data_IF_114507789215
#
_entry.id   IF_114507789215
#
_cell.length_a   1.000
_cell.length_b   1.000
_cell.length_c   1.000
_cell.angle_alpha   90.00
_cell.angle_beta   90.00
_cell.angle_gamma   90.00
#
_symmetry.space_group_name_H-M   'P 1'
#
loop_
_entity.id
_entity.type
_entity.pdbx_description
1 polymer ?
#
# COMPACT_ATOMS: atom_id res chain seq x y z
N UNK A 1 2.61 -9.69 -47.67
CA UNK A 1 1.35 -10.79 -47.78
C UNK A 1 0.06 -9.53 -47.95
N UNK A 2 -0.19 -9.77 -49.12
CA UNK A 2 -1.34 -8.64 -49.22
C UNK A 2 -2.31 -9.54 -49.53
N UNK A 3 -3.63 -9.48 -48.49
CA UNK A 3 -4.68 -10.29 -48.53
C UNK A 3 -6.23 -10.08 -47.03
N UNK A 4 -5.79 -8.73 -46.93
CA UNK A 4 -6.36 -8.51 -45.28
C UNK A 4 -7.08 -7.12 -45.94
N UNK A 5 -6.94 -5.98 -47.47
CA UNK A 5 -6.97 -4.98 -47.69
C UNK A 5 -8.62 -4.73 -48.32
N UNK A 6 -9.63 -5.67 -49.01
CA UNK A 6 -10.18 -5.89 -50.18
C UNK A 6 -11.68 -6.50 -49.56
N UNK A 7 -11.84 -6.36 -47.79
CA UNK A 7 -12.83 -6.75 -47.10
C UNK A 7 -13.87 -5.73 -46.66
N UNK A 8 -13.26 -3.75 -46.88
CA UNK A 8 -13.99 -3.10 -46.19
C UNK A 8 -14.56 -2.00 -46.94
N UNK A 9 -14.63 -2.15 -48.48
CA UNK A 9 -15.38 -1.49 -49.27
C UNK A 9 -16.41 -1.84 -49.80
N UNK A 10 -17.17 -2.94 -49.59
CA UNK A 10 -18.13 -3.80 -49.95
C UNK A 10 -19.30 -3.35 -49.41
N UNK A 11 -19.85 -2.56 -48.27
CA UNK A 11 -20.78 -2.33 -47.86
C UNK A 11 -20.93 -1.26 -47.76
N UNK A 12 -20.80 -0.46 -47.90
CA UNK A 12 -21.13 1.24 -48.37
C UNK A 12 -21.74 1.41 -49.61
N UNK A 13 -22.41 1.19 -50.40
CA UNK A 13 -23.28 1.37 -51.35
C UNK A 13 -24.52 0.27 -51.90
N UNK A 14 -25.32 0.45 -51.23
CA UNK A 14 -26.66 0.30 -51.25
C UNK A 14 -27.70 0.62 -50.38
N UNK A 15 -28.09 1.88 -49.96
CA UNK A 15 -29.57 2.32 -49.42
C UNK A 15 -29.59 3.64 -49.56
N UNK A 16 -29.65 4.32 -50.71
CA UNK A 16 -30.56 5.22 -50.56
C UNK A 16 -31.68 5.17 -51.91
N UNK A 17 -32.91 5.24 -51.66
CA UNK A 17 -33.84 5.33 -52.72
C UNK A 17 -35.02 4.70 -52.09
N UNK A 18 -36.34 6.04 -51.91
CA UNK A 18 -37.33 5.99 -51.99
C UNK A 18 -38.60 5.36 -51.14
N UNK A 19 -39.36 6.40 -50.74
CA UNK A 19 -40.79 6.41 -50.22
C UNK A 19 -41.51 5.92 -49.30
N UNK A 20 -41.93 7.09 -48.64
CA UNK A 20 -42.93 6.51 -47.39
C UNK A 20 -43.36 8.65 -46.73
N UNK A 21 -43.93 9.07 -47.65
CA UNK A 21 -44.74 10.35 -47.33
C UNK A 21 -46.16 9.61 -48.13
N UNK A 22 -46.80 8.84 -47.18
CA UNK A 22 -48.37 8.68 -47.17
C UNK A 22 -49.08 8.03 -46.34
N UNK A 23 -48.69 8.10 -45.01
CA UNK A 23 -49.41 7.44 -43.85
C UNK A 23 -50.58 8.28 -42.89
N UNK A 24 -50.01 10.28 -42.77
CA UNK A 24 -50.28 10.63 -41.78
C UNK A 24 -51.95 11.50 -42.92
N UNK A 25 -52.48 10.95 -43.32
CA UNK A 25 -54.14 11.51 -43.58
C UNK A 25 -55.24 10.31 -43.33
N UNK A 26 -55.54 9.42 -42.69
CA UNK A 26 -56.97 8.76 -42.24
C UNK A 26 -56.60 8.88 -40.98
N UNK A 27 -56.67 9.40 -40.06
CA UNK A 27 -57.54 8.72 -38.90
C UNK A 27 -57.53 10.05 -38.04
N UNK A 28 -58.22 11.09 -38.05
CA UNK A 28 -58.96 11.87 -37.65
C UNK A 28 -60.48 11.54 -37.49
N UNK A 29 -60.75 10.88 -36.70
CA UNK A 29 -62.25 10.82 -36.33
C UNK A 29 -62.23 9.76 -35.53
N UNK A 30 -62.10 9.41 -33.75
CA UNK A 30 -62.39 8.82 -32.59
C UNK A 30 -61.43 9.36 -31.65
N UNK A 31 -62.05 10.10 -30.70
CA UNK A 31 -61.19 10.49 -30.07
C UNK A 31 -60.35 9.20 -29.12
N UNK A 32 -59.02 9.05 -28.88
CA UNK A 32 -58.17 8.56 -28.06
C UNK A 32 -57.69 9.09 -27.53
N UNK A 33 -57.39 9.64 -26.02
CA UNK A 33 -56.81 10.31 -25.55
C UNK A 33 -55.93 9.50 -25.16
N UNK A 34 -54.23 9.97 -25.42
CA UNK A 34 -53.48 8.91 -25.47
C UNK A 34 -52.62 9.58 -24.38
N UNK A 35 -52.94 9.76 -22.69
CA UNK A 35 -52.10 9.96 -21.88
C UNK A 35 -50.60 9.25 -22.15
N UNK A 36 -49.84 9.72 -22.55
CA UNK A 36 -48.27 9.58 -22.74
C UNK A 36 -47.73 9.86 -21.00
N UNK A 37 -47.67 8.90 -20.42
CA UNK A 37 -47.31 8.63 -19.11
C UNK A 37 -45.67 8.87 -19.12
N UNK A 38 -45.13 9.58 -19.21
CA UNK A 38 -43.41 10.11 -19.27
C UNK A 38 -43.31 9.67 -17.82
N UNK A 39 -42.84 8.52 -17.57
CA UNK A 39 -42.20 7.53 -16.87
C UNK A 39 -40.63 8.53 -16.18
N UNK A 40 -40.99 9.62 -15.61
CA UNK A 40 -39.43 10.36 -15.41
C UNK A 40 -39.08 9.53 -14.43
N UNK A 41 -37.84 8.80 -15.15
CA UNK A 41 -37.00 7.52 -14.03
C UNK A 41 -36.31 8.70 -14.07
N UNK A 42 -36.50 8.96 -12.71
CA UNK A 42 -35.33 10.09 -11.58
C UNK A 42 -33.55 9.75 -12.29
N UNK A 43 -33.02 10.16 -12.93
CA UNK A 43 -31.60 10.42 -13.22
C UNK A 43 -30.88 10.19 -11.56
N UNK A 44 -30.77 9.14 -11.43
CA UNK A 44 -29.99 8.94 -9.66
C UNK A 44 -28.50 9.23 -10.25
N UNK A 45 -28.71 10.71 -10.16
CA UNK A 45 -27.62 11.99 -10.39
C UNK A 45 -26.52 10.97 -9.23
N UNK A 46 -25.51 10.45 -9.31
CA UNK A 46 -24.09 9.99 -8.62
C UNK A 46 -23.97 10.84 -7.53
N UNK A 47 -24.01 10.65 -6.18
CA UNK A 47 -24.26 11.16 -4.96
C UNK A 47 -23.05 10.87 -4.46
N UNK A 48 -21.95 12.13 -4.68
CA UNK A 48 -20.84 12.67 -4.21
C UNK A 48 -20.93 12.69 -2.48
N UNK A 49 -21.19 11.83 -1.84
CA UNK A 49 -20.52 12.14 -0.41
C UNK A 49 -20.16 12.93 0.52
N UNK A 50 -18.62 13.24 -0.54
CA UNK A 50 -17.55 13.86 0.16
C UNK A 50 -16.64 14.24 -0.46
N UNK A 51 -15.54 14.68 -0.01
CA UNK A 51 -14.58 15.08 -0.91
C UNK A 51 -13.67 14.63 0.16
N UNK A 52 -12.39 14.03 -0.47
CA UNK A 52 -10.86 13.80 -0.15
C UNK A 52 -9.96 15.00 0.04
N UNK A 53 -9.05 14.73 1.25
CA UNK A 53 -8.50 15.71 1.87
C UNK A 53 -7.33 15.34 1.75
N UNK A 54 -5.91 16.06 1.31
CA UNK A 54 -4.68 15.76 2.23
C UNK A 54 -4.20 15.31 2.93
N UNK A 55 -3.08 15.04 3.17
CA UNK A 55 -2.50 14.67 4.21
C UNK A 55 -1.52 15.41 4.78
N UNK A 56 -2.01 15.76 6.15
CA UNK A 56 -0.55 17.21 6.16
C UNK A 56 0.75 16.13 6.38
N UNK A 57 1.58 16.92 5.76
CA UNK A 57 3.29 16.31 6.19
C UNK A 57 3.59 16.82 7.56
N UNK A 58 4.69 15.97 8.14
CA UNK A 58 5.24 16.17 8.77
C UNK A 58 6.64 18.03 8.92
N UNK A 59 6.15 18.50 9.80
CA UNK A 59 6.45 19.73 9.74
C UNK A 59 7.53 20.49 11.30
N UNK A 60 8.06 21.19 11.22
CA UNK A 60 8.15 22.05 12.56
C UNK A 60 7.07 22.58 13.81
N UNK A 61 6.21 23.16 12.81
CA UNK A 61 5.14 23.70 13.23
C UNK A 61 4.22 23.13 13.70
N UNK A 62 4.00 22.05 13.16
CA UNK A 62 3.25 20.95 13.91
C UNK A 62 3.46 20.15 14.77
N UNK A 63 5.11 20.00 15.30
CA UNK A 63 5.71 19.37 15.96
C UNK A 63 5.40 20.57 17.33
N UNK A 64 5.65 21.94 17.23
CA UNK A 64 5.71 22.98 18.26
C UNK A 64 4.41 22.48 18.70
N UNK A 65 3.25 21.98 17.81
CA UNK A 65 1.98 21.82 18.86
C UNK A 65 2.08 21.15 20.09
N UNK A 66 2.79 19.63 19.73
CA UNK A 66 2.74 18.93 20.75
C UNK A 66 3.52 19.59 21.95
N UNK A 67 2.96 18.81 23.36
CA UNK A 67 3.29 18.53 24.79
C UNK A 67 4.77 18.95 24.64
N UNK A 68 4.98 19.96 25.20
CA UNK A 68 7.17 20.46 25.41
C UNK A 68 7.77 18.63 25.70
N UNK A 69 7.60 18.19 26.62
CA UNK A 69 8.31 16.71 26.63
C UNK A 69 8.46 16.19 25.34
N UNK A 70 7.73 15.98 24.25
CA UNK A 70 7.54 15.27 23.02
C UNK A 70 8.27 15.90 21.70
N UNK A 71 8.46 17.43 21.80
CA UNK A 71 9.10 18.09 21.33
C UNK A 71 9.89 17.77 20.88
N UNK A 72 10.97 17.87 21.52
CA UNK A 72 12.77 17.66 20.87
C UNK A 72 13.35 16.20 20.50
N UNK A 73 12.82 15.35 20.96
CA UNK A 73 12.50 13.73 19.73
C UNK A 73 11.97 14.04 18.43
N UNK A 74 10.58 14.38 18.43
CA UNK A 74 10.66 14.65 17.11
C UNK A 74 10.93 15.98 16.30
N UNK A 75 11.93 16.74 16.32
CA UNK A 75 12.76 17.79 16.06
C UNK A 75 14.02 17.01 15.91
N UNK A 76 14.43 15.99 16.50
CA UNK A 76 15.88 15.34 16.39
C UNK A 76 15.56 14.52 15.23
N UNK A 77 13.99 13.72 15.30
CA UNK A 77 13.38 12.49 14.30
C UNK A 77 13.80 13.47 12.63
N UNK A 78 13.08 14.70 12.71
CA UNK A 78 12.58 15.59 11.43
C UNK A 78 14.40 15.82 11.24
N UNK A 79 14.95 16.62 11.50
CA UNK A 79 16.41 17.12 11.27
C UNK A 79 17.72 15.64 10.78
N UNK A 80 17.42 14.83 11.44
CA UNK A 80 18.15 13.36 11.22
C UNK A 80 17.64 13.10 9.59
N UNK A 81 16.04 13.21 9.22
CA UNK A 81 15.50 12.68 8.13
C UNK A 81 15.67 13.76 6.83
N UNK A 82 15.89 15.25 7.36
CA UNK A 82 16.14 16.21 6.40
C UNK A 82 17.47 16.08 5.74
N UNK A 83 18.79 15.88 7.00
CA UNK A 83 19.76 15.58 6.61
C UNK A 83 20.33 14.44 5.77
N UNK A 84 19.76 13.73 6.06
CA UNK A 84 19.83 12.52 5.30
C UNK A 84 19.36 12.21 4.10
N UNK A 85 18.15 13.24 3.62
CA UNK A 85 18.03 13.43 2.36
C UNK A 85 18.42 13.76 1.26
N UNK A 86 18.91 15.28 1.92
CA UNK A 86 20.52 16.14 1.12
C UNK A 86 21.39 14.96 0.74
N UNK A 87 21.97 14.20 2.19
CA UNK A 87 23.35 13.37 1.96
C UNK A 87 22.98 12.79 0.43
N UNK A 88 21.46 11.48 0.41
CA UNK A 88 21.03 11.06 -0.47
C UNK A 88 21.28 11.66 -1.78
N UNK A 89 20.46 12.64 -1.98
CA UNK A 89 20.62 13.37 -3.03
C UNK A 89 22.01 13.87 -3.82
N UNK A 90 22.96 14.30 -2.54
CA UNK A 90 24.42 14.96 -3.06
C UNK A 90 25.11 13.40 -3.26
N UNK A 91 24.55 12.94 -2.85
CA UNK A 91 25.60 11.20 -3.48
C UNK A 91 24.94 10.91 -4.55
N UNK A 92 23.76 10.70 -5.30
CA UNK A 92 23.71 10.99 -7.09
C UNK A 92 24.12 12.17 -7.44
N UNK A 93 24.23 13.37 -7.19
CA UNK A 93 24.76 13.94 -7.83
C UNK A 93 26.21 14.38 -8.01
N UNK A 94 27.17 13.83 -7.15
CA UNK A 94 28.13 13.47 -6.69
C UNK A 94 28.49 12.19 -8.34
N UNK A 95 27.81 11.57 -7.95
CA UNK A 95 28.33 10.11 -9.16
C UNK A 95 28.13 10.81 -10.38
N UNK A 96 27.02 11.40 -10.58
CA UNK A 96 26.48 11.86 -12.13
C UNK A 96 27.74 12.92 -12.47
N UNK A 97 28.32 13.69 -11.69
CA UNK A 97 29.44 14.45 -12.06
C UNK A 97 30.65 14.02 -12.39
N UNK A 98 30.50 13.09 -11.21
CA UNK A 98 32.27 12.04 -11.60
C UNK A 98 32.38 11.46 -13.14
N UNK A 99 31.25 11.02 -13.77
CA UNK A 99 30.42 9.69 -14.54
C UNK A 99 30.40 10.65 -15.98
N UNK A 100 30.31 12.10 -15.90
CA UNK A 100 29.87 12.88 -16.74
C UNK A 100 27.91 12.63 -16.97
N UNK A 101 27.41 12.33 -16.37
CA UNK A 101 26.17 11.68 -16.58
C UNK A 101 24.80 12.92 -16.25
N UNK A 102 24.51 13.61 -17.59
CA UNK A 102 23.61 14.72 -17.23
C UNK A 102 22.16 14.71 -16.65
N UNK A 103 21.38 13.39 -16.93
CA UNK A 103 20.32 13.12 -16.53
C UNK A 103 20.05 11.61 -15.67
N UNK A 104 19.78 11.49 -14.60
CA UNK A 104 19.96 9.91 -14.34
C UNK A 104 19.78 8.63 -15.16
N UNK A 105 20.23 7.70 -14.97
CA UNK A 105 19.40 6.42 -16.43
C UNK A 105 18.58 5.99 -14.94
N UNK A 106 16.86 5.23 -15.37
CA UNK A 106 16.19 5.01 -14.88
C UNK A 106 16.55 3.40 -14.97
N UNK A 107 16.51 2.75 -13.73
CA UNK A 107 16.92 1.27 -13.73
C UNK A 107 15.81 0.26 -14.05
N UNK A 108 16.16 -1.18 -14.39
CA UNK A 108 14.80 -1.85 -14.85
C UNK A 108 13.96 -1.85 -13.70
N UNK A 109 12.57 -1.61 -14.21
CA UNK A 109 11.54 -1.58 -13.35
C UNK A 109 11.09 -3.37 -13.19
N UNK A 110 10.28 -3.46 -11.82
CA UNK A 110 10.09 -5.28 -11.49
C UNK A 110 9.41 -5.11 -10.27
N UNK A 111 8.85 -5.65 -9.83
CA UNK A 111 8.51 -6.19 -8.25
C UNK A 111 9.63 -6.71 -7.42
N UNK A 112 10.08 -6.03 -5.97
CA UNK A 112 11.28 -6.69 -5.48
C UNK A 112 10.43 -7.82 -5.01
N UNK A 113 9.37 -8.00 -4.31
CA UNK A 113 9.11 -9.17 -3.94
C UNK A 113 8.84 -10.37 -4.78
N UNK A 114 8.54 -10.21 -5.90
CA UNK A 114 8.60 -10.98 -6.97
C UNK A 114 9.64 -11.57 -7.96
N UNK A 115 10.80 -10.19 -7.67
CA UNK A 115 11.99 -10.90 -8.51
C UNK A 115 13.08 -11.55 -7.88
N UNK A 116 12.50 -11.30 -6.05
CA UNK A 116 13.60 -11.79 -5.37
C UNK A 116 13.19 -12.82 -5.12
N UNK A 117 14.01 -13.96 -4.90
CA UNK A 117 12.88 -15.74 -4.63
C UNK A 117 13.49 -15.82 -3.22
N UNK A 118 12.38 -15.66 -2.28
CA UNK A 118 12.19 -16.01 -0.82
C UNK A 118 12.29 -17.30 -0.66
N UNK A 119 11.53 -18.18 -1.07
CA UNK A 119 11.29 -19.26 -0.79
C UNK A 119 11.91 -20.54 -1.36
N UNK A 120 13.11 -20.41 -1.74
CA UNK A 120 13.97 -21.45 -2.22
C UNK A 120 14.67 -22.19 -1.47
N UNK A 121 14.98 -23.65 -1.69
CA UNK A 121 15.61 -24.55 -0.48
C UNK A 121 17.01 -23.45 0.19
N UNK A 122 17.04 -24.00 1.61
CA UNK A 122 17.78 -23.44 1.79
C UNK A 122 19.64 -23.47 1.52
N UNK A 123 19.74 -24.43 0.45
CA UNK A 123 21.00 -24.82 0.03
C UNK A 123 21.07 -23.67 -1.07
N UNK A 124 19.92 -23.16 -1.44
CA UNK A 124 20.07 -22.33 -3.06
C UNK A 124 20.52 -21.11 -3.00
N UNK A 125 20.61 -20.91 -1.21
CA UNK A 125 20.75 -19.57 -1.19
C UNK A 125 22.70 -19.49 -1.28
N UNK A 126 22.91 -20.94 -1.09
CA UNK A 126 24.80 -20.76 -1.64
C UNK A 126 24.84 -21.00 -3.10
N UNK A 127 24.14 -20.56 -3.55
CA UNK A 127 24.70 -20.76 -5.27
C UNK A 127 25.53 -19.54 -5.83
N UNK A 128 25.40 -19.55 -6.65
CA UNK A 128 26.33 -18.54 -7.75
C UNK A 128 25.24 -17.26 -8.13
N UNK A 129 24.15 -18.22 -8.57
CA UNK A 129 23.29 -16.98 -8.66
C UNK A 129 22.46 -16.49 -7.70
N UNK A 130 22.58 -17.00 -6.28
CA UNK A 130 22.05 -16.14 -4.88
C UNK A 130 23.03 -15.39 -4.74
N UNK A 131 24.80 -15.38 -5.33
CA UNK A 131 25.22 -14.49 -4.71
C UNK A 131 25.43 -13.59 -5.70
N UNK A 132 24.97 -13.57 -7.16
CA UNK A 132 24.54 -12.97 -8.20
C UNK A 132 23.07 -11.78 -7.87
N UNK A 133 22.50 -12.00 -7.21
CA UNK A 133 20.92 -11.41 -7.01
C UNK A 133 21.67 -10.11 -5.92
N UNK A 134 22.20 -11.25 -4.67
CA UNK A 134 22.95 -10.19 -3.59
C UNK A 134 24.09 -9.28 -3.86
N UNK A 135 24.74 -9.58 -4.91
CA UNK A 135 25.22 -7.98 -5.72
C UNK A 135 24.65 -6.93 -6.33
N UNK A 136 23.28 -7.25 -6.96
CA UNK A 136 22.30 -6.48 -7.81
C UNK A 136 22.27 -5.76 -6.33
N UNK A 137 21.13 -6.75 -5.38
CA UNK A 137 20.67 -5.90 -4.35
C UNK A 137 21.31 -5.38 -3.36
N UNK A 138 22.59 -5.43 -3.12
CA UNK A 138 23.69 -4.46 -2.64
C UNK A 138 24.09 -3.34 -3.13
N UNK A 139 23.94 -3.37 -4.75
CA UNK A 139 24.20 -1.99 -5.49
C UNK A 139 23.16 -1.07 -5.83
N UNK A 140 22.10 -1.37 -5.30
CA UNK A 140 20.58 -0.52 -5.08
C UNK A 140 20.52 -0.35 -3.84
N UNK A 141 21.56 -0.68 -3.22
CA UNK A 141 21.43 0.15 -1.27
C UNK A 141 21.33 1.73 -1.74
N UNK A 142 20.61 2.56 -1.47
CA UNK A 142 20.59 3.76 -1.31
C UNK A 142 21.73 4.14 0.04
N UNK A 143 22.16 5.78 0.22
CA UNK A 143 22.88 5.18 0.70
C UNK A 143 22.47 5.68 2.35
N UNK A 144 21.31 5.81 2.58
CA UNK A 144 20.37 5.98 3.40
C UNK A 144 20.57 4.28 4.17
N UNK A 145 20.42 3.51 3.48
CA UNK A 145 20.29 2.15 3.87
C UNK A 145 19.09 1.10 3.19
N UNK A 146 17.83 1.78 3.04
CA UNK A 146 16.86 1.40 2.62
C UNK A 146 16.77 1.05 0.88
N UNK A 147 15.87 0.25 0.30
CA UNK A 147 16.05 0.04 -1.27
C UNK A 147 14.30 0.54 -1.72
N UNK A 148 14.32 1.18 -2.70
CA UNK A 148 13.12 1.51 -3.61
C UNK A 148 12.38 0.76 -3.92
N UNK A 149 11.01 1.04 -3.99
CA UNK A 149 9.94 0.02 -4.59
C UNK A 149 10.20 -0.26 -6.47
N UNK A 150 9.69 -1.10 -6.64
CA UNK A 150 9.26 -1.77 -8.00
C UNK A 150 10.59 -1.98 -9.08
N UNK A 151 11.35 -2.43 -8.01
CA UNK A 151 12.94 -2.59 -8.70
C UNK A 151 13.47 -4.19 -9.47
N UNK A 152 13.46 -4.82 -10.47
CA UNK A 152 13.87 -5.06 -10.90
C UNK A 152 15.62 -5.89 -10.49
N UNK A 153 15.36 -6.46 -9.10
CA UNK A 153 16.58 -6.81 -8.42
C UNK A 153 17.26 -8.43 -8.72
N UNK A 154 16.82 -8.85 -9.67
CA UNK A 154 17.39 -9.71 -10.50
C UNK A 154 17.95 -9.41 -11.97
N UNK A 155 18.30 -8.27 -12.33
CA UNK A 155 18.09 -7.41 -14.25
C UNK A 155 19.95 -7.50 -14.00
N UNK A 156 20.33 -6.34 -13.31
CA UNK A 156 21.81 -6.19 -13.56
C UNK A 156 22.23 -5.61 -12.03
N UNK A 157 23.47 -5.30 -11.93
CA UNK A 157 23.75 -4.26 -10.92
C UNK A 157 23.96 -2.49 -11.35
N UNK A 158 23.28 -1.87 -10.08
CA UNK A 158 23.20 0.04 -10.16
C UNK A 158 24.58 -0.19 -11.31
N UNK A 159 24.52 0.88 -12.07
CA UNK A 159 25.90 1.77 -12.22
C UNK A 159 25.69 2.97 -11.77
N UNK A 160 27.26 3.97 -11.77
CA UNK A 160 27.39 5.05 -11.26
C UNK A 160 26.64 6.25 -11.74
N UNK A 161 25.40 7.00 -11.44
CA UNK A 161 25.01 8.03 -11.97
C UNK A 161 23.59 7.47 -12.66
N UNK A 162 23.32 6.11 -12.09
CA UNK A 162 21.89 5.61 -12.31
C UNK A 162 21.27 5.62 -11.17
N UNK A 163 19.44 5.81 -11.45
CA UNK A 163 18.74 6.36 -10.32
C UNK A 163 18.95 5.10 -9.24
N UNK A 164 18.34 5.56 -7.90
CA UNK A 164 18.04 4.57 -7.21
C UNK A 164 16.72 3.67 -7.48
N UNK A 165 16.00 4.34 -7.65
CA UNK A 165 14.69 4.10 -8.15
C UNK A 165 14.09 3.78 -9.58
N UNK A 166 13.16 3.18 -9.79
CA UNK A 166 12.72 3.10 -11.13
C UNK A 166 11.53 4.45 -11.19
N UNK A 167 10.93 4.60 -12.04
CA UNK A 167 9.83 5.44 -12.56
C UNK A 167 8.51 4.81 -11.57
N UNK A 168 8.51 5.55 -10.61
CA UNK A 168 7.41 5.18 -9.34
C UNK A 168 6.01 5.81 -9.81
N UNK A 169 6.04 7.20 -10.38
CA UNK A 169 5.03 8.05 -10.92
C UNK A 169 3.74 7.46 -11.60
N UNK A 170 2.59 7.87 -11.37
CA UNK A 170 1.14 7.80 -11.43
C UNK A 170 1.47 8.49 -13.07
N UNK A 171 0.50 7.64 -14.42
CA UNK A 171 0.43 8.51 -15.21
C UNK A 171 -0.85 9.07 -15.36
N UNK A 172 -1.16 9.18 -14.06
CA UNK A 172 -3.19 9.47 -14.35
C UNK A 172 -2.91 10.59 -13.07
N UNK A 173 -1.40 11.51 -12.81
CA UNK A 173 -1.24 12.48 -12.44
C UNK A 173 -2.31 13.77 -12.58
N UNK A 174 -3.23 14.12 -12.15
CA UNK A 174 -3.83 15.41 -12.24
C UNK A 174 -3.52 16.74 -11.11
N UNK A 175 -3.82 17.60 -11.62
CA UNK A 175 -3.52 19.51 -10.88
C UNK A 175 -3.70 18.92 -9.60
N UNK A 176 -3.07 19.29 -8.74
CA UNK A 176 -3.38 18.63 -7.40
C UNK A 176 -2.80 17.36 -6.91
N UNK A 177 -3.05 16.44 -7.19
CA UNK A 177 -2.75 15.14 -7.23
C UNK A 177 -2.01 14.57 -5.88
N UNK A 178 -2.70 14.02 -4.89
CA UNK A 178 -1.73 13.61 -3.53
C UNK A 178 -0.30 13.07 -3.66
N UNK A 179 -0.24 12.43 -4.71
CA UNK A 179 0.77 11.55 -5.03
C UNK A 179 1.96 12.53 -5.80
N UNK A 180 1.82 13.83 -5.95
CA UNK A 180 2.76 14.92 -6.60
C UNK A 180 4.02 14.77 -5.67
N UNK A 181 4.84 14.90 -6.75
CA UNK A 181 6.34 14.86 -5.93
C UNK A 181 7.03 15.88 -5.85
N UNK A 182 8.04 15.99 -5.03
CA UNK A 182 8.43 16.85 -4.78
C UNK A 182 10.14 17.51 -5.40
N UNK A 183 10.43 16.37 -5.98
CA UNK A 183 11.17 16.52 -6.95
C UNK A 183 11.32 15.14 -7.45
N UNK A 184 12.19 15.78 -9.11
CA UNK A 184 12.54 14.57 -10.20
C UNK A 184 13.17 13.44 -9.98
N UNK A 185 13.18 12.68 -10.07
CA UNK A 185 13.77 11.25 -10.02
C UNK A 185 14.46 10.60 -8.32
N UNK A 186 13.01 11.29 -7.25
CA UNK A 186 13.22 11.22 -6.20
C UNK A 186 11.98 10.49 -5.19
N UNK A 187 11.68 9.52 -5.87
CA UNK A 187 10.61 9.18 -5.83
C UNK A 187 10.27 7.81 -5.41
N UNK A 188 9.53 7.77 -3.73
CA UNK A 188 10.07 5.94 -3.22
C UNK A 188 11.78 5.60 -3.07
N UNK A 189 12.27 6.74 -3.00
CA UNK A 189 13.95 6.35 -2.72
C UNK A 189 14.12 6.26 -1.21
N UNK A 190 14.15 4.82 -0.91
CA UNK A 190 14.37 4.20 0.72
C UNK A 190 12.66 4.12 0.62
N UNK A 191 12.35 2.65 0.54
CA UNK A 191 10.86 2.92 1.21
C UNK A 191 10.42 1.77 1.52
N UNK A 192 8.90 1.72 2.38
CA UNK A 192 8.57 0.21 2.63
C UNK A 192 7.62 -0.78 2.22
N UNK A 193 7.21 0.47 1.08
CA UNK A 193 5.99 0.32 -0.01
C UNK A 193 5.73 -1.24 -0.93
N UNK A 194 5.14 -2.02 -1.10
CA UNK A 194 5.49 -2.97 -1.85
C UNK A 194 6.18 -4.24 -1.47
N UNK A 195 6.74 -4.35 -0.23
CA UNK A 195 7.53 -5.26 0.61
C UNK A 195 9.02 -4.53 0.06
N UNK A 196 9.40 -3.23 -0.01
CA UNK A 196 10.30 -2.91 -0.42
C UNK A 196 11.28 -2.62 0.65
N UNK A 197 12.89 -2.88 1.26
CA UNK A 197 13.83 -2.85 2.32
C UNK A 197 13.47 -4.52 2.91
N UNK A 198 12.43 -4.76 3.08
CA UNK A 198 12.52 -5.78 4.43
C UNK A 198 12.46 -7.17 3.14
N UNK A 199 11.95 -7.16 1.55
CA UNK A 199 12.56 -8.19 0.87
C UNK A 199 13.85 -8.30 0.68
N UNK A 200 14.87 -7.06 0.68
CA UNK A 200 16.07 -7.62 0.80
C UNK A 200 16.74 -7.92 1.75
N UNK A 201 16.34 -7.28 2.62
CA UNK A 201 16.91 -7.92 4.22
C UNK A 201 17.00 -9.67 4.81
N UNK A 202 15.28 -9.61 4.14
CA UNK A 202 15.32 -10.70 3.99
C UNK A 202 16.20 -12.45 3.36
N UNK A 203 16.08 -11.50 2.09
CA UNK A 203 17.32 -12.50 1.38
C UNK A 203 18.23 -12.43 1.36
N UNK A 204 19.17 -11.13 1.92
CA UNK A 204 20.79 -10.66 2.25
C UNK A 204 20.76 -11.76 3.64
N UNK A 205 19.99 -11.85 4.49
CA UNK A 205 20.19 -12.95 5.65
C UNK A 205 19.86 -14.14 4.99
N UNK A 206 19.07 -14.41 4.14
CA UNK A 206 19.63 -16.20 3.59
C UNK A 206 20.69 -16.46 3.28
N UNK A 207 20.71 -15.46 2.13
CA UNK A 207 22.28 -15.69 1.58
C UNK A 207 23.84 -15.73 2.42
N UNK A 208 23.77 -14.71 3.62
CA UNK A 208 24.73 -15.17 4.85
C UNK A 208 24.52 -16.14 5.45
N UNK A 209 23.44 -16.62 5.58
CA UNK A 209 23.44 -18.05 6.39
C UNK A 209 23.68 -18.91 5.72
N UNK A 210 23.54 -19.01 4.67
CA UNK A 210 24.12 -20.36 3.81
C UNK A 210 25.78 -20.51 3.71
N UNK A 211 26.37 -19.09 3.58
CA UNK A 211 28.02 -19.63 4.08
C UNK A 211 28.88 -19.44 2.85
N UNK A 212 28.53 -19.40 1.77
CA UNK A 212 28.74 -19.51 0.59
C UNK A 212 29.55 -18.92 -0.14
N UNK A 213 29.38 -17.57 0.11
CA UNK A 213 29.89 -16.40 -0.75
C UNK A 213 31.22 -15.95 -0.17
N UNK A 214 32.07 -15.67 -0.97
CA UNK A 214 33.38 -14.66 -1.04
C UNK A 214 33.27 -13.67 -0.53
N UNK A 215 31.50 -13.06 -0.65
CA UNK A 215 31.38 -11.50 -0.02
C UNK A 215 30.58 -11.52 0.99
N UNK A 216 30.71 -12.23 1.93
CA UNK A 216 29.80 -12.46 3.26
C UNK A 216 29.80 -11.44 4.49
N UNK A 217 31.19 -10.40 3.75
CA UNK A 217 31.59 -9.16 4.94
C UNK A 217 30.36 -7.96 3.91
N UNK A 218 30.53 -7.67 3.02
CA UNK A 218 29.85 -6.93 2.61
C UNK A 218 28.14 -6.56 2.20
N UNK A 219 28.07 -8.46 2.49
CA UNK A 219 26.97 -8.31 2.45
C UNK A 219 25.91 -8.20 3.95
N UNK A 220 27.09 -8.47 5.49
CA UNK A 220 26.93 -8.18 6.22
C UNK A 220 26.22 -6.46 6.46
N UNK A 221 27.77 -6.19 5.87
CA UNK A 221 28.06 -4.59 5.95
C UNK A 221 26.29 -3.85 5.85
N UNK A 222 26.39 -4.55 4.75
CA UNK A 222 24.90 -4.00 3.36
C UNK A 222 23.58 -4.23 4.52
N UNK A 223 23.53 -5.87 4.70
CA UNK A 223 22.67 -5.77 6.03
C UNK A 223 22.18 -5.17 7.21
N UNK A 224 23.24 -4.72 7.94
CA UNK A 224 23.56 -4.03 9.32
C UNK A 224 22.70 -2.35 9.04
N UNK A 225 23.31 -1.75 7.56
CA UNK A 225 22.95 -0.43 6.86
C UNK A 225 21.38 -0.20 6.77
N UNK A 226 21.04 -2.05 6.37
CA UNK A 226 19.25 -1.98 6.09
C UNK A 226 18.45 -1.46 7.27
N UNK A 227 19.07 -2.71 8.41
CA UNK A 227 18.65 -2.40 9.99
C UNK A 227 18.65 -0.68 10.20
N UNK A 228 19.76 -0.60 10.24
CA UNK A 228 19.79 1.34 11.01
C UNK A 228 19.15 2.09 9.78
N UNK A 229 18.42 1.86 8.71
CA UNK A 229 17.81 2.10 8.21
C UNK A 229 16.17 2.17 9.07
N UNK A 230 15.97 1.26 8.87
CA UNK A 230 14.41 0.83 9.43
C UNK A 230 14.62 1.74 10.66
N UNK A 231 15.43 1.25 11.79
CA UNK A 231 15.40 1.43 13.12
C UNK A 231 15.66 3.85 13.23
N UNK A 232 15.97 3.75 12.13
CA UNK A 232 16.54 5.49 11.90
C UNK A 232 14.74 6.24 11.42
N UNK A 233 14.23 5.44 10.43
CA UNK A 233 13.18 5.63 9.71
C UNK A 233 11.83 5.64 10.74
N UNK A 234 11.48 5.02 12.17
CA UNK A 234 11.04 5.00 13.30
C UNK A 234 10.98 5.93 13.85
N UNK A 235 9.45 6.15 13.78
CA UNK A 235 8.83 7.51 14.34
C UNK A 235 9.02 7.58 16.35
N UNK A 236 9.22 8.72 17.00
CA UNK A 236 9.25 8.51 18.51
C UNK A 236 8.03 8.02 18.64
N UNK A 237 7.07 8.16 18.46
CA UNK A 237 5.49 6.81 18.72
C UNK A 237 5.89 5.04 18.22
N UNK A 238 6.74 5.22 17.64
CA UNK A 238 6.63 3.55 17.71
C UNK A 238 6.31 3.64 15.68
N UNK A 239 5.90 4.66 15.02
CA UNK A 239 5.05 4.05 13.42
C UNK A 239 6.37 4.04 12.98
N UNK A 240 6.47 3.62 11.67
CA UNK A 240 7.25 4.37 10.38
C UNK A 240 5.83 4.62 9.20
N UNK A 241 6.98 6.03 8.56
CA UNK A 241 6.34 6.69 7.15
C UNK A 241 6.26 5.20 5.96
N UNK A 242 5.39 5.64 5.02
CA UNK A 242 5.98 4.96 3.91
C UNK A 242 7.11 4.98 2.99
N UNK A 243 7.75 6.63 3.09
CA UNK A 243 9.22 6.50 2.78
C UNK A 243 9.95 7.29 3.61
N UNK A 244 11.49 6.64 3.67
CA UNK A 244 12.50 7.41 4.35
C UNK A 244 13.78 7.50 4.27
N UNK A 245 14.43 8.37 3.78
CA UNK A 245 14.00 9.94 4.41
C UNK A 245 12.28 10.43 4.05
N UNK A 246 11.80 11.31 4.76
CA UNK A 246 10.21 12.00 4.51
C UNK A 246 10.60 12.57 3.33
N UNK A 247 9.86 12.21 2.23
CA UNK A 247 9.19 12.84 0.94
C UNK A 247 8.22 14.22 1.17
N UNK A 248 7.50 13.78 2.14
CA UNK A 248 6.31 14.63 2.63
C UNK A 248 5.08 14.29 1.71
N UNK A 249 3.87 15.01 2.20
CA UNK A 249 2.67 14.98 1.79
C UNK A 249 2.23 13.38 2.56
N UNK A 250 1.29 12.50 2.10
CA UNK A 250 1.08 11.22 2.60
C UNK A 250 1.70 10.39 3.16
N UNK A 251 3.07 10.63 2.35
CA UNK A 251 4.41 9.34 2.43
C UNK A 251 4.95 9.43 4.34
N UNK A 252 4.78 10.27 4.47
CA UNK A 252 4.74 10.92 6.10
C UNK A 252 4.25 9.95 7.14
N UNK A 253 3.21 9.76 6.39
CA UNK A 253 1.90 8.79 7.39
C UNK A 253 2.91 7.72 7.96
N UNK A 254 2.38 7.53 8.79
CA UNK A 254 2.58 5.53 9.63
C UNK A 254 1.56 5.04 8.49
N UNK A 255 2.09 4.16 8.26
CA UNK A 255 1.59 3.29 6.89
C UNK A 255 1.11 1.93 7.42
N UNK A 256 0.11 1.12 7.59
CA UNK A 256 -0.02 0.34 6.96
C UNK A 256 -0.54 -0.49 6.06
N UNK A 257 -0.81 0.37 4.80
CA UNK A 257 -1.24 0.27 3.58
C UNK A 257 0.09 -0.97 3.10
N UNK A 258 -0.32 -2.03 2.23
CA UNK A 258 0.45 -2.97 1.63
C UNK A 258 1.30 -3.47 2.49
N UNK A 259 1.18 -3.89 3.87
CA UNK A 259 1.70 -4.75 4.76
C UNK A 259 2.98 -3.57 5.63
N UNK A 260 3.01 -2.50 4.83
CA UNK A 260 4.66 -1.97 5.14
C UNK A 260 5.28 -1.91 6.54
N UNK A 261 4.47 -1.66 7.58
CA UNK A 261 4.81 -1.50 9.13
C UNK A 261 4.74 -3.26 9.23
N UNK A 262 3.56 -4.15 8.96
CA UNK A 262 3.64 -4.99 9.52
C UNK A 262 4.92 -6.32 9.43
N UNK A 263 5.07 -5.93 7.61
CA UNK A 263 6.73 -6.60 7.10
C UNK A 263 7.71 -6.01 8.01
N UNK A 264 8.25 -4.94 8.33
CA UNK A 264 8.56 -4.32 9.17
C UNK A 264 8.45 -5.16 10.51
N UNK A 265 7.80 -5.10 11.73
CA UNK A 265 7.23 -5.42 12.77
C UNK A 265 8.11 -7.39 12.83
N UNK A 266 7.58 -7.71 11.21
CA UNK A 266 7.60 -9.79 11.52
C UNK A 266 9.41 -9.35 11.53
N UNK A 267 10.10 -8.97 10.20
CA UNK A 267 11.24 -8.75 10.33
C UNK A 267 12.17 -8.69 11.29
N UNK A 268 11.45 -7.61 12.55
CA UNK A 268 12.08 -6.91 13.92
C UNK A 268 12.16 -8.43 14.82
N UNK A 269 10.63 -8.68 14.90
CA UNK A 269 10.56 -10.14 15.37
C UNK A 269 11.72 -11.37 15.24
N UNK A 270 11.71 -11.59 13.99
CA UNK A 270 12.79 -12.47 13.52
C UNK A 270 14.42 -12.32 14.02
N UNK A 271 14.73 -11.03 13.60
CA UNK A 271 16.07 -10.81 13.88
C UNK A 271 15.98 -10.49 15.35
N UNK A 272 15.27 -10.03 16.17
CA UNK A 272 15.32 -10.33 18.33
C UNK A 272 15.73 -11.56 18.26
N UNK A 273 14.94 -12.58 18.17
CA UNK A 273 14.59 -13.90 18.13
C UNK A 273 15.82 -14.60 17.86
N UNK A 274 16.82 -13.88 17.04
CA UNK A 274 18.36 -14.40 16.12
C UNK A 274 18.42 -16.40 16.12
N UNK A 275 16.84 -16.36 15.41
CA UNK A 275 16.69 -17.88 14.83
C UNK A 275 17.10 -18.18 13.48
N UNK A 276 17.56 -18.99 12.66
CA UNK A 276 17.56 -19.35 11.65
C UNK A 276 18.50 -18.35 10.97
N UNK A 277 18.29 -18.22 9.41
CA UNK A 277 19.03 -16.98 9.33
C UNK A 277 19.55 -15.94 9.69
N UNK A 278 18.80 -15.56 11.02
CA UNK A 278 18.86 -14.22 11.57
C UNK A 278 20.40 -14.39 12.87
N UNK A 279 20.68 -16.12 12.96
CA UNK A 279 21.51 -15.90 14.25
C UNK A 279 23.22 -15.39 13.73
N UNK A 280 23.49 -14.80 12.65
CA UNK A 280 24.38 -13.94 12.65
C UNK A 280 24.42 -12.52 13.27
N UNK A 281 23.13 -12.31 13.13
CA UNK A 281 23.10 -10.91 13.68
C UNK A 281 23.11 -10.69 15.27
N UNK A 282 24.38 -9.52 15.73
CA UNK A 282 24.63 -9.42 16.75
C UNK A 282 24.14 -9.08 17.90
N UNK A 283 24.09 -9.61 19.09
CA UNK A 283 23.12 -9.44 19.84
C UNK A 283 22.73 -7.82 20.69
N UNK A 284 23.23 -7.54 20.51
CA UNK A 284 23.27 -5.65 20.76
C UNK A 284 22.15 -5.30 19.20
N UNK A 285 22.03 -5.81 18.36
CA UNK A 285 21.42 -5.55 17.07
C UNK A 285 20.14 -5.95 17.61
N UNK A 286 19.73 -7.50 18.10
CA UNK A 286 18.96 -7.98 18.39
C UNK A 286 18.20 -7.49 19.58
N UNK A 287 18.95 -7.22 20.49
CA UNK A 287 18.13 -6.40 21.55
C UNK A 287 17.73 -4.71 21.19
N UNK A 288 18.02 -4.35 20.46
CA UNK A 288 17.87 -3.12 19.56
C UNK A 288 16.26 -3.56 19.16
N UNK A 289 16.39 -4.42 17.99
CA UNK A 289 15.17 -4.77 17.59
C UNK A 289 13.84 -5.03 18.36
N UNK A 290 14.50 -5.62 19.52
CA UNK A 290 12.91 -6.58 20.47
C UNK A 290 12.65 -4.68 20.67
N UNK A 291 13.68 -3.67 21.11
CA UNK A 291 12.41 -2.66 21.91
C UNK A 291 11.96 -1.76 20.13
N UNK A 292 12.75 -1.85 19.60
CA UNK A 292 11.70 -1.29 17.99
C UNK A 292 10.72 -2.42 17.49
N UNK A 293 10.43 -3.19 17.88
CA UNK A 293 9.18 -4.03 17.85
C UNK A 293 8.32 -3.75 19.10
N UNK A 294 8.99 -3.49 20.37
CA UNK A 294 7.84 -3.67 21.16
C UNK A 294 7.53 -1.67 20.74
N UNK A 295 8.17 -0.55 20.62
CA UNK A 295 7.43 0.69 20.16
C UNK A 295 6.63 -0.14 19.12
N UNK A 296 6.71 -0.15 17.98
CA UNK A 296 5.83 -0.62 16.96
C UNK A 296 4.83 -1.02 17.65
N UNK A 297 4.44 -2.03 18.28
CA UNK A 297 3.36 -2.96 18.61
C UNK A 297 2.32 -1.98 19.89
N UNK A 298 3.01 -0.60 20.41
CA UNK A 298 2.05 0.39 21.02
C UNK A 298 1.85 1.24 19.98
N UNK A 299 2.19 1.79 19.07
CA UNK A 299 1.70 2.75 18.11
C UNK A 299 0.51 1.66 17.15
N UNK A 300 0.73 0.29 17.41
CA UNK A 300 -0.87 -0.20 16.68
C UNK A 300 -1.54 0.07 17.36
N UNK A 301 -1.89 -0.79 19.04
CA UNK A 301 -2.77 -0.40 19.55
C UNK A 301 -3.42 0.67 19.80
N UNK A 302 -2.82 2.26 19.89
CA UNK A 302 -2.34 3.58 20.09
C UNK A 302 -3.77 3.76 18.94
N UNK A 303 -2.77 3.33 17.47
CA UNK A 303 -3.60 4.12 16.25
C UNK A 303 -4.57 3.00 16.22
N UNK A 304 -5.38 2.41 16.52
CA UNK A 304 -6.25 1.86 16.67
C UNK A 304 -7.60 2.76 16.68
N UNK A 305 -8.55 2.57 15.65
CA UNK A 305 -9.77 3.37 15.51
C UNK A 305 -10.77 3.28 16.66
N UNK A 306 -11.53 4.42 17.41
CA UNK A 306 -12.22 4.33 18.20
C UNK A 306 -13.00 5.29 18.34
N UNK A 307 -14.60 4.59 17.99
CA UNK A 307 -15.84 5.43 17.88
C UNK A 307 -16.59 4.97 18.63
N UNK A 308 -17.25 5.80 19.43
CA UNK A 308 -18.04 5.85 20.62
C UNK A 308 -17.45 5.15 22.01
N UNK A 309 -16.00 5.65 22.06
CA UNK A 309 -15.40 4.91 23.29
C UNK A 309 -15.28 3.45 22.67
N UNK A 310 -15.45 2.57 21.82
CA UNK A 310 -15.11 1.49 21.95
C UNK A 310 -14.15 1.53 20.38
N UNK A 311 -13.02 0.74 20.78
CA UNK A 311 -12.09 -0.20 19.54
C UNK A 311 -12.93 -0.22 18.24
N UNK A 312 -12.11 -0.47 17.37
CA UNK A 312 -12.67 -1.19 16.27
C UNK A 312 -11.60 -1.49 15.48
N UNK A 313 -11.31 -0.96 14.33
CA UNK A 313 -10.17 -1.27 12.97
C UNK A 313 -9.23 -0.26 12.64
N UNK A 314 -8.46 -0.16 11.93
CA UNK A 314 -7.43 0.53 11.42
C UNK A 314 -7.90 1.47 10.29
N UNK A 315 -7.25 2.51 10.22
CA UNK A 315 -7.22 3.08 8.32
C UNK A 315 -5.70 2.64 7.51
N UNK A 316 -6.01 2.10 6.83
CA UNK A 316 -4.37 2.14 6.30
C UNK A 316 -3.20 3.40 6.21
N UNK A 317 -3.25 4.52 6.32
CA UNK A 317 -2.56 5.61 7.08
C UNK A 317 -3.16 6.43 7.94
N UNK A 318 -1.90 6.63 8.91
CA UNK A 318 -2.43 7.12 10.47
C UNK A 318 -1.32 8.50 10.25
N UNK A 319 -1.83 9.81 11.11
CA UNK A 319 -1.13 11.20 11.15
C UNK A 319 -0.18 10.58 12.35
N UNK A 320 0.97 10.93 11.23
CA UNK A 320 2.41 10.80 12.69
C UNK A 320 2.68 11.20 13.88
N UNK A 321 1.51 12.36 14.00
CA UNK A 321 1.87 13.24 15.33
C UNK A 321 0.90 12.84 16.29
N UNK A 322 -0.67 12.99 15.74
CA UNK A 322 -1.65 12.73 16.04
C UNK A 322 -2.59 10.86 16.26
N UNK A 323 -1.78 10.05 15.41
CA UNK A 323 -2.40 9.13 15.28
C UNK A 323 -3.75 8.61 14.63
N UNK A 324 -4.46 9.56 14.07
CA UNK A 324 -5.81 9.74 12.98
C UNK A 324 -5.41 9.15 12.53
N UNK A 325 -6.93 8.78 11.41
CA UNK A 325 -6.83 8.25 10.16
C UNK A 325 -6.38 9.25 9.03
N UNK A 326 -5.86 9.58 8.10
CA UNK A 326 -5.58 10.25 6.94
C UNK A 326 -5.32 9.79 5.67
N UNK A 327 -5.81 10.60 4.82
CA UNK A 327 -5.59 10.16 3.37
C UNK A 327 -4.07 9.39 2.80
N UNK A 328 -4.46 8.64 1.81
CA UNK A 328 -3.35 8.86 0.72
C UNK A 328 -3.19 9.30 -0.03
N UNK A 329 -3.81 8.59 -1.53
CA UNK A 329 -3.83 8.93 -2.74
C UNK A 329 -5.14 9.74 -3.02
N UNK A 330 -5.43 10.45 -4.08
CA UNK A 330 -6.67 11.24 -4.17
C UNK A 330 -7.95 10.52 -3.90
N UNK A 331 -8.02 8.86 -3.94
CA UNK A 331 -9.38 8.17 -3.64
C UNK A 331 -8.94 7.32 -2.85
N UNK A 332 -7.98 7.56 -1.77
CA UNK A 332 -7.78 6.49 -0.86
C UNK A 332 -7.83 7.76 0.81
N UNK A 333 -9.06 7.82 0.91
CA UNK A 333 -9.84 8.20 1.92
C UNK A 333 -9.21 8.20 3.46
N UNK A 334 -9.71 8.63 4.58
CA UNK A 334 -9.99 8.11 6.17
C UNK A 334 -11.02 7.21 6.05
N UNK A 335 -10.74 6.29 6.60
CA UNK A 335 -11.72 5.49 6.90
C UNK A 335 -11.59 3.85 7.69
N UNK A 336 -11.95 3.30 8.25
CA UNK A 336 -11.87 2.11 8.50
C UNK A 336 -11.44 1.27 7.46
N UNK A 337 -10.47 0.33 7.74
CA UNK A 337 -9.81 -0.52 6.33
C UNK A 337 -10.20 -1.95 6.64
N UNK A 338 -10.26 -3.15 5.72
CA UNK A 338 -10.90 -4.25 6.02
C UNK A 338 -9.42 -5.06 5.84
N UNK A 339 -8.51 -4.81 5.09
CA UNK A 339 -7.59 -5.75 4.62
C UNK A 339 -6.37 -6.07 5.24
N UNK A 340 -5.83 -4.18 5.72
CA UNK A 340 -4.87 -3.83 6.76
C UNK A 340 -5.12 -3.85 7.92
N UNK A 341 -6.79 -4.17 8.76
CA UNK A 341 -6.82 -4.48 9.57
C UNK A 341 -6.90 -6.12 9.82
N UNK A 342 -7.15 -6.67 9.41
CA UNK A 342 -6.75 -8.50 9.28
C UNK A 342 -5.71 -8.97 9.34
N UNK A 343 -4.48 -8.08 8.42
CA UNK A 343 -3.03 -8.16 8.58
C UNK A 343 -2.27 -8.11 9.93
N UNK A 344 -2.55 -6.96 10.48
CA UNK A 344 -2.53 -6.07 12.08
C UNK A 344 -3.19 -7.47 12.72
N UNK A 345 -4.43 -7.62 12.46
CA UNK A 345 -4.88 -8.21 13.93
C UNK A 345 -4.27 -10.39 13.54
N UNK A 346 -4.00 -10.51 12.61
CA UNK A 346 -3.01 -11.89 12.44
C UNK A 346 -1.80 -11.57 13.01
N UNK A 347 -1.16 -10.20 12.77
CA UNK A 347 0.05 -9.99 13.99
C UNK A 347 -0.17 -9.78 15.11
N UNK A 348 -1.39 -9.54 15.57
CA UNK A 348 -1.26 -9.12 17.21
C UNK A 348 -1.98 -11.01 17.64
N UNK A 349 -2.52 -11.44 17.00
CA UNK A 349 -2.45 -12.90 17.78
C UNK A 349 -1.71 -13.92 17.56
N UNK A 350 -0.42 -13.40 16.51
CA UNK A 350 1.08 -13.97 16.80
C UNK A 350 1.54 -13.85 17.67
N UNK A 351 1.68 -12.82 18.58
CA UNK A 351 2.11 -12.72 19.88
C UNK A 351 2.24 -13.45 20.92
N UNK A 352 3.35 -13.86 21.70
CA UNK A 352 3.62 -14.66 22.58
C UNK A 352 2.63 -13.82 23.81
N UNK A 353 1.74 -15.01 24.24
CA UNK A 353 1.63 -14.32 25.90
C UNK A 353 0.87 -12.93 25.55
N UNK A 354 0.06 -12.70 25.18
CA UNK A 354 -0.99 -11.11 24.59
C UNK A 354 -0.96 -10.83 26.08
N UNK A 355 -1.02 -9.53 26.13
CA UNK A 355 -1.45 -8.82 27.47
C UNK A 355 -3.49 -8.27 27.38
N UNK A 356 -3.29 -8.10 28.06
CA UNK A 356 -5.26 -7.50 27.85
C UNK A 356 -5.25 -6.60 26.83
N UNK A 357 -5.00 -5.41 26.89
CA UNK A 357 -5.00 -4.47 25.72
C UNK A 357 -4.77 -5.35 23.99
N UNK A 358 -3.92 -6.25 24.14
CA UNK A 358 -3.72 -6.67 22.81
C UNK A 358 -5.43 -7.85 22.56
N UNK A 359 -5.57 -8.27 23.47
CA UNK A 359 -6.83 -9.48 24.02
C UNK A 359 -8.17 -8.77 23.33
N UNK A 360 -7.78 -7.43 23.91
CA UNK A 360 -9.05 -6.10 23.47
C UNK A 360 -9.40 -5.62 21.99
N UNK A 361 -8.07 -5.41 21.66
CA UNK A 361 -7.75 -4.98 20.44
C UNK A 361 -8.80 -5.92 19.23
N UNK A 362 -7.92 -7.42 19.37
CA UNK A 362 -8.20 -8.65 18.78
C UNK A 362 -9.65 -8.67 18.53
N UNK A 363 -10.42 -8.47 19.81
CA UNK A 363 -11.60 -8.79 20.01
C UNK A 363 -12.07 -8.11 19.47
N UNK A 364 -12.20 -5.93 19.50
CA UNK A 364 -12.71 -5.65 18.86
C UNK A 364 -12.73 -5.58 17.39
N UNK A 365 -11.75 -5.93 16.34
CA UNK A 365 -11.17 -6.18 15.46
C UNK A 365 -12.90 -7.70 14.97
N UNK A 366 -12.16 -8.51 15.32
CA UNK A 366 -12.84 -9.42 14.89
C UNK A 366 -14.61 -8.86 15.04
N UNK A 367 -15.24 -8.36 16.38
CA UNK A 367 -16.13 -8.00 15.96
C UNK A 367 -17.16 -7.22 14.65
N UNK A 368 -16.36 -5.84 14.86
CA UNK A 368 -16.12 -5.64 13.25
C UNK A 368 -16.13 -6.07 12.52
N UNK A 369 -15.46 -7.11 12.14
CA UNK A 369 -15.52 -8.24 10.88
C UNK A 369 -16.53 -8.70 10.78
N UNK A 370 -17.07 -9.51 11.62
CA UNK A 370 -18.27 -10.20 11.72
C UNK A 370 -19.43 -9.24 11.78
N UNK A 371 -19.18 -7.97 12.07
CA UNK A 371 -20.41 -6.80 11.86
C UNK A 371 -20.39 -6.34 10.48
N UNK A 372 -19.70 -6.05 9.85
CA UNK A 372 -19.60 -5.79 8.11
C UNK A 372 -19.22 -6.60 7.17
N UNK A 373 -19.15 -8.11 7.09
CA UNK A 373 -19.09 -8.96 6.31
C UNK A 373 -20.70 -8.48 5.39
N UNK A 374 -20.16 -8.94 3.81
CA UNK A 374 -21.02 -8.96 2.94
C UNK A 374 -21.12 -10.15 2.35
N UNK A 375 -21.98 -11.19 2.41
CA UNK A 375 -22.55 -12.59 2.30
C UNK A 375 -22.84 -12.74 0.73
N UNK A 376 -23.11 -13.84 -0.04
CA UNK A 376 -23.55 -14.36 -1.29
C UNK A 376 -23.24 -13.22 -2.25
N UNK A 377 -22.26 -12.55 -2.26
CA UNK A 377 -21.74 -12.23 -3.10
C UNK A 377 -20.26 -11.75 -3.43
N UNK A 378 -19.94 -11.90 -4.95
CA UNK A 378 -18.74 -11.84 -5.19
C UNK A 378 -18.09 -10.66 -5.73
N UNK A 379 -16.95 -9.76 -5.66
CA UNK A 379 -16.41 -8.71 -6.85
C UNK A 379 -15.62 -9.61 -8.22
N UNK A 380 -16.43 -9.29 -9.30
CA UNK A 380 -15.98 -10.08 -10.37
C UNK A 380 -16.10 -8.78 -11.17
N UNK A 381 -15.30 -9.36 -12.47
CA UNK A 381 -15.39 -8.51 -13.82
C UNK A 381 -16.88 -9.03 -14.73
N UNK A 382 -17.49 -8.50 -14.99
CA UNK A 382 -18.73 -8.12 -15.64
C UNK A 382 -18.88 -8.01 -16.84
N UNK A 383 -18.52 -8.63 -18.01
CA UNK A 383 -18.90 -7.95 -19.23
C UNK A 383 -19.34 -6.67 -19.99
N UNK A 384 -18.30 -5.68 -20.69
CA UNK A 384 -19.40 -4.47 -20.68
C UNK A 384 -19.10 -3.44 -19.81
N UNK A 385 -19.10 -4.09 -18.47
CA UNK A 385 -19.13 -3.10 -16.89
C UNK A 385 -18.02 -2.93 -16.42
N UNK A 386 -17.01 -3.84 -16.42
CA UNK A 386 -15.87 -3.76 -15.55
C UNK A 386 -16.10 -4.71 -14.09
N UNK A 387 -15.27 -4.36 -13.46
CA UNK A 387 -15.60 -5.09 -12.07
C UNK A 387 -17.13 -4.66 -10.86
N UNK A 388 -17.85 -5.31 -10.69
CA UNK A 388 -19.06 -5.13 -9.93
C UNK A 388 -18.92 -6.23 -8.74
N UNK A 389 -19.52 -5.40 -7.58
CA UNK A 389 -20.20 -6.92 -6.99
C UNK A 389 -21.67 -7.41 -7.26
N UNK A 390 -21.36 -8.55 -7.49
CA UNK A 390 -22.82 -9.30 -7.96
C UNK A 390 -22.76 -10.28 -6.97
N UNK A 391 -24.56 -11.02 -7.28
CA UNK A 391 -24.70 -11.96 -6.28
C UNK A 391 -24.32 -12.90 -6.77
N UNK A 392 -23.42 -13.53 -5.45
CA UNK A 392 -23.14 -15.13 -6.23
C UNK A 392 -23.53 -15.86 -4.73
N UNK A 393 -25.26 -16.58 -5.07
CA UNK A 393 -25.21 -17.58 -3.73
C UNK A 393 -24.34 -18.51 -3.38
N UNK A 394 -24.30 -18.90 -1.76
CA UNK A 394 -23.16 -19.57 -1.26
C UNK A 394 -21.29 -19.24 -1.36
N UNK A 395 -21.26 -18.29 -1.67
CA UNK A 395 -20.19 -17.66 -2.06
C UNK A 395 -19.26 -17.12 -0.53
N UNK A 396 -18.19 -17.58 -0.20
CA UNK A 396 -18.06 -16.81 1.02
C UNK A 396 -17.94 -15.33 1.40
N UNK A 397 -17.92 -14.98 2.57
CA UNK A 397 -18.07 -13.13 2.77
C UNK A 397 -16.57 -12.51 2.24
N UNK A 398 -17.26 -11.17 1.15
CA UNK A 398 -16.30 -10.13 1.33
C UNK A 398 -16.52 -8.89 1.87
N UNK A 399 -15.43 -8.38 2.08
CA UNK A 399 -15.46 -6.93 2.78
C UNK A 399 -15.09 -5.95 1.70
N UNK A 400 -15.70 -4.77 1.57
CA UNK A 400 -15.37 -3.70 0.63
C UNK A 400 -13.92 -2.85 1.37
N UNK A 401 -13.36 -2.97 1.17
CA UNK A 401 -11.79 -1.96 1.20
C UNK A 401 -11.79 -1.21 2.47
N UNK A 402 -12.53 -0.12 1.77
CA UNK A 402 -12.82 1.20 3.08
C UNK A 402 -14.48 1.06 3.42
N UNK A 403 -14.07 1.67 4.81
CA UNK A 403 -15.71 2.43 5.23
C UNK A 403 -15.58 3.23 6.34
N UNK A 404 -16.43 4.19 6.09
CA UNK A 404 -17.45 5.42 6.47
C UNK A 404 -16.77 5.14 7.70
N UNK A 405 -15.97 6.04 8.91
CA UNK A 405 -15.78 5.52 9.98
C UNK A 405 -16.79 6.41 10.82
N UNK A 406 -17.51 5.31 11.52
CA UNK A 406 -18.57 5.41 12.78
C UNK A 406 -20.02 5.25 12.22
N UNK A 407 -19.83 4.70 11.00
CA UNK A 407 -21.47 4.30 10.36
C UNK A 407 -20.97 2.82 9.89
N UNK A 408 -20.09 1.90 9.67
CA UNK A 408 -19.51 1.25 8.79
C UNK A 408 -19.93 0.79 6.96
N UNK A 409 -20.71 2.01 6.42
CA UNK A 409 -20.94 1.99 4.85
C UNK A 409 -19.72 1.76 4.51
N UNK A 410 -19.65 0.77 3.48
CA UNK A 410 -18.59 0.61 2.35
C UNK A 410 -18.50 2.43 1.66
N UNK A 411 -17.28 2.99 1.27
CA UNK A 411 -16.90 4.29 0.21
C UNK A 411 -16.32 3.42 -0.46
N UNK A 412 -16.40 4.32 -1.69
CA UNK A 412 -15.22 4.65 -2.88
C UNK A 412 -14.52 5.75 -3.09
N UNK A 413 -13.51 6.01 -3.58
CA UNK A 413 -12.79 6.93 -4.00
C UNK A 413 -12.69 7.40 -5.47
N UNK A 414 -12.62 8.25 -5.88
CA UNK A 414 -12.21 8.90 -7.56
C UNK A 414 -11.09 9.37 -7.24
N UNK A 415 -10.12 9.78 -8.47
CA UNK A 415 -9.73 10.42 -8.88
C UNK A 415 -9.49 11.98 -8.76
N UNK A 416 -10.74 11.94 -8.74
CA UNK A 416 -11.11 13.58 -8.61
C UNK A 416 -11.02 14.03 -7.28
N UNK A 417 -11.36 12.89 -6.47
CA UNK A 417 -11.06 13.29 -5.14
C UNK A 417 -12.30 13.03 -4.57
N UNK A 418 -13.73 13.22 -4.91
CA UNK A 418 -14.56 12.58 -4.69
C UNK A 418 -15.08 11.46 -3.69
N UNK A 419 -15.62 11.25 -3.21
CA UNK A 419 -16.14 9.88 -2.32
C UNK A 419 -17.53 9.61 -2.59
N UNK A 420 -18.20 8.32 -2.59
CA UNK A 420 -19.26 7.64 -3.13
C UNK A 420 -19.53 6.42 -2.28
N UNK A 421 -20.88 6.24 -2.22
CA UNK A 421 -21.43 4.86 -1.24
C UNK A 421 -21.63 3.82 -2.79
N UNK A 422 -21.56 4.38 -3.62
CA UNK A 422 -21.75 3.09 -4.45
C UNK A 422 -20.55 3.35 -5.37
N UNK A 423 -20.41 1.97 -5.80
CA UNK A 423 -19.12 1.73 -6.42
C UNK A 423 -18.79 1.69 -7.71
N UNK A 424 -20.36 1.72 -8.33
CA UNK A 424 -20.63 2.16 -9.64
C UNK A 424 -20.20 3.89 -9.92
N UNK A 425 -20.51 4.10 -9.20
CA UNK A 425 -20.38 5.81 -9.38
C UNK A 425 -18.84 6.51 -9.57
N UNK A 426 -18.57 5.36 -9.27
CA UNK A 426 -16.94 5.90 -9.32
C UNK A 426 -16.31 5.63 -10.38
N UNK A 427 -15.02 6.10 -11.56
CA UNK A 427 -15.07 6.32 -12.84
C UNK A 427 -14.65 4.65 -13.08
N UNK A 428 -14.55 4.31 -14.06
CA UNK A 428 -14.22 3.05 -14.55
C UNK A 428 -12.56 2.14 -14.54
N UNK A 429 -12.18 3.35 -14.72
CA UNK A 429 -10.58 3.10 -14.68
C UNK A 429 -10.76 2.45 -13.16
N UNK A 430 -10.56 3.39 -12.23
CA UNK A 430 -10.71 3.46 -10.84
C UNK A 430 -11.32 2.06 -10.00
N UNK A 431 -12.36 1.79 -10.66
CA UNK A 431 -12.84 0.36 -10.44
C UNK A 431 -12.73 -0.13 -10.65
N UNK A 432 -12.00 -0.76 -11.99
CA UNK A 432 -11.39 -1.46 -12.98
C UNK A 432 -9.89 -2.05 -12.10
N UNK A 433 -9.31 -0.69 -11.69
CA UNK A 433 -7.87 -0.71 -11.36
C UNK A 433 -7.48 -0.79 -9.96
N UNK A 434 -8.25 -1.31 -9.32
CA UNK A 434 -8.24 -1.06 -7.60
C UNK A 434 -8.81 -2.53 -7.04
N UNK A 435 -8.47 -2.96 -5.81
CA UNK A 435 -8.59 -4.06 -5.10
C UNK A 435 -10.47 -3.60 -4.32
N UNK A 436 -11.20 -3.35 -4.58
CA UNK A 436 -12.07 -1.81 -3.71
C UNK A 436 -12.57 -3.49 -3.18
N UNK A 437 -12.67 -4.67 -2.94
CA UNK A 437 -13.05 -5.87 -2.05
C UNK A 437 -12.14 -6.80 -1.85
N UNK A 438 -11.95 -7.39 -0.69
CA UNK A 438 -10.93 -8.49 -0.62
C UNK A 438 -12.00 -9.56 0.38
N UNK A 439 -10.89 -10.64 0.57
CA UNK A 439 -11.33 -11.83 1.87
C UNK A 439 -10.65 -11.76 2.54
N UNK A 440 -9.23 -11.35 2.71
CA UNK A 440 -8.35 -11.01 3.71
C UNK A 440 -9.10 -11.32 4.90
N UNK A 441 -9.98 -10.68 5.93
CA UNK A 441 -10.61 -11.20 7.06
C UNK A 441 -11.22 -12.09 7.24
N UNK A 442 -11.74 -13.30 6.46
CA UNK A 442 -11.93 -14.46 6.51
C UNK A 442 -10.74 -15.39 7.34
N UNK A 443 -9.66 -15.30 6.61
CA UNK A 443 -8.55 -15.79 7.22
C UNK A 443 -7.82 -15.55 8.37
N UNK A 444 -8.15 -14.44 8.91
CA UNK A 444 -7.97 -13.56 9.95
C UNK A 444 -9.59 -13.84 11.03
N UNK A 445 -10.41 -14.23 10.87
CA UNK A 445 -11.50 -14.51 11.84
C UNK A 445 -11.63 -16.00 12.14
N UNK A 446 -10.76 -17.10 10.77
CA UNK A 446 -10.39 -18.12 10.94
C UNK A 446 -9.76 -18.59 12.21
N UNK A 447 -8.56 -18.48 11.85
CA UNK A 447 -7.46 -17.64 13.23
C UNK A 447 -8.32 -17.42 14.52
N UNK A 448 -8.80 -16.71 14.46
CA UNK A 448 -9.26 -16.07 15.86
C UNK A 448 -9.97 -17.06 16.39
N UNK A 449 -11.08 -17.89 15.88
CA UNK A 449 -11.45 -18.44 16.22
C UNK A 449 -10.97 -19.74 16.91
N UNK A 450 -9.66 -19.97 16.56
CA UNK A 450 -8.68 -21.02 17.42
C UNK A 450 -8.14 -20.45 18.12
N UNK A 451 -7.54 -19.18 18.39
CA UNK A 451 -7.01 -17.99 19.17
C UNK A 451 -7.61 -18.06 20.23
N UNK A 452 -8.99 -17.81 20.11
CA UNK A 452 -10.19 -16.78 21.45
C UNK A 452 -10.64 -18.49 22.34
N UNK A 453 -10.12 -19.69 21.87
CA UNK A 453 -10.06 -20.78 22.96
C UNK A 453 -9.11 -20.79 23.77
N UNK A 454 -8.12 -20.09 23.27
CA UNK A 454 -6.33 -19.78 24.63
C UNK A 454 -6.72 -18.90 25.11
N UNK A 455 -7.06 -17.92 24.65
CA UNK A 455 -7.13 -16.73 25.52
C UNK A 455 -8.15 -16.30 26.02
N UNK A 456 -9.36 -16.66 26.08
CA UNK A 456 -10.51 -16.44 26.27
C UNK A 456 -10.61 -16.52 28.11
N UNK A 457 -9.75 -16.52 28.69
CA UNK A 457 -9.85 -16.43 30.00
C UNK A 457 -9.09 -14.88 30.91
N UNK A 458 -9.40 -14.11 29.98
CA UNK A 458 -8.97 -12.78 30.25
C UNK A 458 -9.56 -12.13 30.22
#
# INVERSE_FOLDING_TARGET
MPALKNLINSVASRMNQSTGFDFFRRCCRRGIVFVSIFSCVPLLSAAVIGTNTPAVPLSRERIATLPAAQQAAWEKYLQRSERQRQADQSFLLAEMRQHHVKTPMVPPSGFSARSVPLSRPASWYGSTEAARIAAIIVSFQTPAGGWSKNLNLTAQVRVPGESFAPDNNSHYLVKNDFDSLPADHWDYVGTFDNDATVTELRFLAKVIAAGGTKQSESLRASFARGLDYIFAAQYPNGGWPQVWPLQGGYHDAITYNDDAMINILNLLHDVSAGTNEFGFVPEETRRRAAVSLQQGLGCILASQIIVDGHRIVWCQQHDALTLQPVSARNYEMPSETSGESADIMMFLMAQPHPDPEIVESVNAAAAWFVKTQIRDMAFAIVPGKGRQLVSAPDHGPVWARFYQIGTDRPIFGDRDKTIHDQLDEISRERRNGYAWYTESPKNALARYAEWKKVNSRF
#
